data_IF_282774801546
#
_entry.id   IF_282774801546
#
_cell.length_a   1.000
_cell.length_b   1.000
_cell.length_c   1.000
_cell.angle_alpha   90.00
_cell.angle_beta   90.00
_cell.angle_gamma   90.00
#
_symmetry.space_group_name_H-M   'P 1'
#
loop_
_entity.id
_entity.type
_entity.pdbx_description
1 polymer ?
#
# COMPACT_ATOMS: atom_id res chain seq x y z
N UNK A 1 2.92 -9.62 18.45
CA UNK A 1 1.83 -8.88 18.48
C UNK A 1 0.34 -9.29 18.41
N UNK A 2 -0.71 -9.23 18.73
CA UNK A 2 -2.14 -9.88 18.55
C UNK A 2 -2.85 -10.69 16.91
N UNK A 3 -2.37 -10.11 16.57
CA UNK A 3 -2.72 -10.56 14.70
C UNK A 3 -1.54 -10.49 13.50
N UNK A 4 -1.01 -11.52 13.34
CA UNK A 4 0.25 -11.62 12.40
C UNK A 4 0.23 -10.40 11.89
N UNK A 5 1.54 -9.82 11.52
CA UNK A 5 1.76 -8.78 10.47
C UNK A 5 2.51 -9.08 9.67
N UNK A 6 2.60 -8.27 8.62
CA UNK A 6 3.74 -8.40 7.11
C UNK A 6 3.49 -6.97 7.00
N UNK A 7 4.94 -6.41 7.05
CA UNK A 7 5.45 -5.33 6.22
C UNK A 7 6.57 -5.84 4.93
N UNK A 8 5.94 -5.08 4.13
CA UNK A 8 6.74 -4.95 2.72
C UNK A 8 7.95 -3.71 2.71
N UNK A 9 9.00 -3.47 2.41
CA UNK A 9 9.87 -2.54 1.88
C UNK A 9 10.83 -3.33 0.53
N UNK A 10 11.08 -2.39 0.10
CA UNK A 10 11.96 -2.42 -0.72
C UNK A 10 13.10 -2.49 -0.53
N UNK A 11 14.54 -3.91 -0.24
CA UNK A 11 15.62 -3.27 -0.64
C UNK A 11 16.11 -2.88 -1.45
N UNK A 12 16.92 -1.81 -1.28
CA UNK A 12 17.76 -1.09 -2.23
C UNK A 12 18.71 -0.76 -2.95
N UNK A 13 19.30 -1.93 -2.81
CA UNK A 13 21.29 -2.68 -3.91
C UNK A 13 20.12 -3.05 -4.61
N UNK A 14 19.49 -4.42 -4.34
CA UNK A 14 18.67 -5.14 -5.90
C UNK A 14 17.31 -4.62 -6.15
N UNK A 15 16.90 -3.90 -5.12
CA UNK A 15 15.39 -3.93 -5.80
C UNK A 15 14.08 -5.02 -5.43
N UNK A 16 14.93 -6.16 -4.13
CA UNK A 16 13.63 -6.78 -4.20
C UNK A 16 12.91 -6.43 -3.22
N UNK A 17 11.73 -7.11 -3.32
CA UNK A 17 10.58 -6.79 -2.28
C UNK A 17 10.93 -7.94 -1.14
N UNK A 18 10.97 -7.34 0.39
CA UNK A 18 11.08 -7.60 1.50
C UNK A 18 10.11 -7.79 2.41
N UNK A 19 9.85 -9.26 2.68
CA UNK A 19 8.47 -8.92 3.80
C UNK A 19 8.93 -9.17 5.68
N UNK A 20 9.17 -8.11 6.31
CA UNK A 20 9.13 -8.31 7.57
C UNK A 20 8.14 -9.01 8.36
N UNK A 21 8.32 -9.99 8.95
CA UNK A 21 7.26 -11.05 9.87
C UNK A 21 7.94 -10.40 11.47
N UNK A 22 9.01 -10.54 11.69
CA UNK A 22 9.66 -10.24 13.17
C UNK A 22 10.47 -9.13 12.95
N UNK A 23 11.33 -9.15 14.53
CA UNK A 23 12.31 -8.11 14.55
C UNK A 23 11.65 -7.21 15.35
N UNK A 24 12.33 -5.55 15.06
CA UNK A 24 11.52 -4.35 15.53
C UNK A 24 10.49 -4.00 14.61
N UNK A 25 9.39 -3.72 15.03
CA UNK A 25 8.20 -3.44 13.72
C UNK A 25 8.47 -1.72 13.54
N UNK A 26 8.46 -0.92 14.41
CA UNK A 26 8.76 0.79 14.00
C UNK A 26 10.33 0.59 12.95
N UNK A 27 11.16 -0.08 13.30
CA UNK A 27 12.30 0.13 12.22
C UNK A 27 11.66 -0.35 10.52
N UNK A 28 10.86 -1.49 10.68
CA UNK A 28 10.32 -2.30 9.17
C UNK A 28 9.30 -1.06 8.88
N UNK A 29 8.49 -0.94 9.83
CA UNK A 29 7.73 0.08 9.41
C UNK A 29 8.08 1.59 8.60
N UNK A 30 9.16 2.21 9.46
CA UNK A 30 9.92 3.31 8.89
C UNK A 30 10.67 2.96 7.17
N UNK A 31 11.07 1.54 7.45
CA UNK A 31 11.70 1.17 6.14
C UNK A 31 10.62 1.39 4.94
N UNK A 32 9.31 0.68 5.55
CA UNK A 32 8.01 1.04 4.36
C UNK A 32 7.50 1.81 4.01
N UNK A 33 7.63 3.15 4.84
CA UNK A 33 7.34 3.93 4.53
C UNK A 33 8.42 5.14 4.04
N UNK A 34 9.52 4.51 3.93
CA UNK A 34 11.09 5.42 3.61
C UNK A 34 10.58 6.04 1.86
N UNK A 35 9.72 7.04 1.90
CA UNK A 35 9.20 7.45 0.11
C UNK A 35 10.67 7.76 0.03
N UNK A 36 11.07 7.25 -1.41
CA UNK A 36 12.48 8.05 -2.02
C UNK A 36 12.05 9.69 -2.39
N UNK A 37 13.22 10.62 -2.14
CA UNK A 37 13.64 11.69 -2.22
C UNK A 37 12.43 12.40 -1.20
N UNK A 38 12.03 11.90 -0.34
CA UNK A 38 11.40 12.49 1.17
C UNK A 38 12.25 12.05 2.50
N UNK A 39 12.14 10.75 2.33
CA UNK A 39 12.96 10.52 3.45
C UNK A 39 14.16 9.52 3.31
N UNK A 40 15.34 9.32 3.97
CA UNK A 40 16.67 8.79 4.25
C UNK A 40 16.23 7.49 4.05
N UNK A 41 17.15 6.68 3.22
CA UNK A 41 17.15 5.12 3.40
C UNK A 41 17.18 4.49 4.57
N UNK A 42 16.09 3.34 5.42
CA UNK A 42 16.42 3.15 6.54
C UNK A 42 17.48 1.49 6.76
N UNK A 43 18.10 1.69 7.80
CA UNK A 43 19.51 0.59 7.36
C UNK A 43 18.71 -0.49 8.86
N UNK A 44 18.65 -1.57 7.95
CA UNK A 44 18.79 -3.06 9.44
C UNK A 44 19.33 -3.88 8.74
N UNK A 45 20.26 -4.22 10.01
CA UNK A 45 21.31 -4.86 9.43
C UNK A 45 22.40 -4.12 8.33
N UNK A 46 22.86 -5.34 7.89
CA UNK A 46 23.52 -4.69 6.82
C UNK A 46 23.30 -4.17 5.27
N UNK A 47 21.92 -4.25 5.13
CA UNK A 47 20.95 -3.54 3.99
C UNK A 47 20.18 -2.54 4.37
N UNK A 48 19.94 -1.64 3.00
CA UNK A 48 19.52 -0.09 2.96
C UNK A 48 17.71 -0.79 2.06
N UNK A 49 16.80 -0.09 2.97
CA UNK A 49 15.23 0.06 2.75
C UNK A 49 15.00 1.30 2.56
N UNK A 50 13.87 1.25 1.00
CA UNK A 50 13.28 2.15 1.05
C UNK A 50 11.28 1.32 0.65
N UNK A 51 10.54 2.66 0.42
CA UNK A 51 9.50 2.35 0.62
C UNK A 51 9.25 0.95 -0.25
N UNK A 52 8.08 0.06 0.30
CA UNK A 52 7.34 -1.23 -0.40
C UNK A 52 6.39 -0.79 -1.44
N UNK A 53 6.15 0.50 -1.84
CA UNK A 53 5.11 0.62 -2.51
C UNK A 53 6.15 0.57 -4.37
N UNK A 54 7.73 1.13 -3.81
CA UNK A 54 8.17 0.72 -5.54
C UNK A 54 7.96 -0.74 -5.98
N UNK A 55 7.73 -1.88 -5.11
CA UNK A 55 7.97 -3.06 -5.95
C UNK A 55 6.77 -4.00 -5.12
N UNK A 56 5.71 -3.28 -4.39
CA UNK A 56 4.23 -4.11 -3.57
C UNK A 56 3.40 -2.60 -3.36
N UNK A 57 2.92 -1.98 -4.08
CA UNK A 57 2.03 -0.89 -3.45
C UNK A 57 0.71 -1.41 -3.01
N UNK A 58 -0.06 -2.37 -3.38
CA UNK A 58 -1.05 -2.83 -2.50
C UNK A 58 -0.59 -4.67 -2.37
N UNK A 59 -0.14 -5.33 -1.49
CA UNK A 59 0.98 -6.53 -1.28
C UNK A 59 -0.04 -7.51 -1.17
N UNK A 60 -1.19 -8.06 -1.83
CA UNK A 60 -1.99 -9.04 -2.18
C UNK A 60 -1.16 -10.49 -1.71
N UNK A 61 -0.03 -10.60 -2.93
CA UNK A 61 1.02 -11.57 -2.91
C UNK A 61 1.08 -12.47 -1.69
N UNK A 62 1.81 -11.11 -0.91
CA UNK A 62 2.20 -11.02 0.64
C UNK A 62 1.32 -11.63 1.88
N UNK A 63 0.42 -11.19 1.54
CA UNK A 63 -0.88 -11.56 2.59
C UNK A 63 -1.31 -13.26 1.69
N UNK A 64 -1.27 -13.87 0.77
CA UNK A 64 -1.64 -14.92 0.32
C UNK A 64 -0.25 -15.51 0.92
N UNK A 65 1.24 -15.54 0.95
CA UNK A 65 1.92 -16.33 1.34
C UNK A 65 1.88 -16.32 3.03
N UNK A 66 1.34 -15.47 3.28
CA UNK A 66 1.12 -15.65 5.06
C UNK A 66 0.02 -16.37 5.46
N UNK A 67 -0.24 -17.34 4.14
CA UNK A 67 -1.44 -17.91 4.65
C UNK A 67 -2.74 -17.28 4.54
N UNK A 68 -3.23 -16.40 4.35
CA UNK A 68 -4.39 -15.33 3.69
C UNK A 68 -5.37 -16.09 3.00
N UNK A 69 -6.21 -17.06 3.26
CA UNK A 69 -7.37 -17.50 2.38
C UNK A 69 -8.00 -16.40 2.10
N UNK A 70 -8.24 -15.78 2.70
CA UNK A 70 -9.76 -14.31 2.10
C UNK A 70 -8.86 -13.28 1.90
N UNK A 71 -8.39 -12.13 1.09
CA UNK A 71 -7.49 -10.97 1.51
C UNK A 71 -8.79 -10.20 1.07
N UNK A 72 -8.52 -9.15 1.73
CA UNK A 72 -9.56 -7.66 1.24
C UNK A 72 -8.36 -6.73 0.70
N UNK A 73 -8.48 -6.50 -0.10
CA UNK A 73 -7.15 -5.77 -0.65
C UNK A 73 -7.84 -3.81 -0.46
N UNK A 74 -7.20 -2.84 0.14
CA UNK A 74 -7.49 -1.21 0.05
C UNK A 74 -6.34 -0.61 -0.93
N UNK A 75 -6.95 0.12 -1.89
CA UNK A 75 -6.38 0.24 -2.66
C UNK A 75 -6.84 1.77 -2.50
N UNK A 76 -5.55 2.61 -2.36
CA UNK A 76 -5.45 4.07 -2.50
C UNK A 76 -4.91 4.81 -3.89
N UNK A 77 -4.67 4.20 -4.84
CA UNK A 77 -3.92 4.77 -5.64
C UNK A 77 -4.74 5.81 -6.26
N UNK A 78 -4.43 6.96 -6.52
CA UNK A 78 -5.34 7.79 -7.53
C UNK A 78 -4.81 8.05 -9.01
N UNK A 79 -5.51 8.11 -9.84
CA UNK A 79 -5.34 8.84 -10.91
C UNK A 79 -4.52 10.11 -11.08
N UNK A 80 -3.31 10.01 -12.04
CA UNK A 80 -2.11 11.02 -12.19
C UNK A 80 -2.85 12.40 -12.13
N UNK A 81 -2.51 13.54 -11.61
CA UNK A 81 -3.36 14.89 -11.84
C UNK A 81 -2.66 15.42 -13.13
N UNK A 82 -3.12 15.54 -14.00
CA UNK A 82 -2.84 15.76 -15.11
C UNK A 82 -2.10 17.45 -15.21
N UNK A 83 -1.34 17.82 -14.15
CA UNK A 83 -0.90 19.36 -13.85
C UNK A 83 0.36 19.24 -13.25
N UNK A 84 0.93 18.25 -13.48
CA UNK A 84 2.48 18.05 -13.20
C UNK A 84 3.77 18.33 -13.68
N UNK A 85 3.09 19.51 -14.74
CA UNK A 85 4.02 20.20 -15.14
C UNK A 85 4.41 21.64 -14.72
N UNK A 86 5.60 21.49 -14.10
CA UNK A 86 6.38 22.60 -13.83
C UNK A 86 6.79 22.22 -12.41
N UNK A 87 6.92 21.21 -11.58
CA UNK A 87 7.61 20.87 -10.24
C UNK A 87 8.15 19.71 -10.35
N UNK A 88 9.62 19.53 -10.85
CA UNK A 88 10.55 18.41 -10.63
C UNK A 88 10.33 16.89 -9.62
N UNK A 89 9.80 17.66 -8.52
CA UNK A 89 9.74 17.06 -7.41
C UNK A 89 8.37 16.59 -7.19
N UNK A 90 7.20 16.97 -7.62
CA UNK A 90 6.24 16.51 -7.78
C UNK A 90 6.10 15.49 -9.27
N UNK A 91 6.90 16.14 -10.09
CA UNK A 91 6.75 15.14 -11.40
C UNK A 91 7.58 13.45 -10.88
N UNK A 92 8.33 13.45 -10.51
CA UNK A 92 8.93 12.38 -9.79
C UNK A 92 8.10 11.42 -9.26
N UNK A 93 7.32 12.07 -8.23
CA UNK A 93 6.75 11.57 -7.03
C UNK A 93 5.48 10.82 -8.01
N UNK A 94 4.82 11.67 -8.92
CA UNK A 94 4.01 11.27 -9.68
C UNK A 94 4.18 9.90 -10.78
N UNK A 95 5.86 9.73 -11.29
CA UNK A 95 6.66 8.80 -12.07
C UNK A 95 6.29 7.79 -11.16
N UNK A 96 6.35 7.82 -9.35
CA UNK A 96 6.59 6.31 -8.23
C UNK A 96 5.12 6.19 -8.58
N UNK A 97 3.94 6.91 -8.11
CA UNK A 97 2.26 6.61 -8.72
C UNK A 97 2.05 5.98 -10.06
N UNK A 98 2.31 6.95 -10.75
CA UNK A 98 2.19 5.88 -11.99
C UNK A 98 2.83 4.09 -12.13
N UNK A 99 3.90 3.86 -11.97
CA UNK A 99 4.62 2.69 -11.55
C UNK A 99 4.01 1.72 -10.55
N UNK A 100 3.67 2.65 -9.52
CA UNK A 100 2.53 1.57 -8.46
C UNK A 100 1.54 1.02 -8.87
N UNK A 101 0.65 2.02 -10.03
CA UNK A 101 -0.27 1.91 -10.48
C UNK A 101 -0.47 0.66 -11.14
N UNK A 102 0.16 0.28 -12.10
CA UNK A 102 1.04 -0.42 -13.22
C UNK A 102 0.90 -1.66 -12.58
N UNK A 103 2.11 -1.76 -10.96
CA UNK A 103 2.25 -2.47 -10.12
C UNK A 103 1.11 -3.36 -10.03
N UNK A 104 0.14 -2.03 -9.18
CA UNK A 104 -1.37 -3.30 -8.65
C UNK A 104 -1.93 -3.36 -9.40
N UNK A 105 -1.84 -3.29 -10.95
CA UNK A 105 -2.66 -4.11 -12.01
C UNK A 105 -2.74 -5.73 -12.32
N UNK A 106 -1.35 -6.06 -11.30
CA UNK A 106 -1.08 -7.31 -11.57
C UNK A 106 -1.48 -7.98 -10.23
N UNK A 107 -1.03 -7.37 -8.96
CA UNK A 107 -1.28 -7.57 -7.37
C UNK A 107 -2.96 -7.74 -7.25
N UNK A 108 -3.32 -7.18 -7.73
CA UNK A 108 -4.83 -6.74 -7.08
C UNK A 108 -5.85 -7.88 -7.87
N UNK A 109 -5.48 -8.33 -9.01
CA UNK A 109 -5.65 -9.71 -9.37
C UNK A 109 -6.32 -10.87 -8.64
N UNK A 110 -5.37 -11.15 -7.56
CA UNK A 110 -5.32 -12.29 -6.32
C UNK A 110 -6.38 -11.67 -5.37
N UNK A 111 -6.75 -10.38 -5.21
CA UNK A 111 -7.39 -10.21 -4.17
C UNK A 111 -9.17 -10.56 -4.06
N UNK A 112 -9.50 -11.21 -3.05
CA UNK A 112 -10.76 -11.45 -3.18
C UNK A 112 -11.87 -10.22 -3.41
N UNK A 113 -11.39 -9.15 -2.27
CA UNK A 113 -12.35 -7.99 -2.51
C UNK A 113 -11.46 -6.68 -2.63
N UNK A 114 -11.81 -5.46 -3.24
CA UNK A 114 -10.53 -4.57 -3.36
C UNK A 114 -11.30 -3.22 -3.04
N UNK A 115 -11.26 -2.57 -2.41
CA UNK A 115 -12.11 -1.54 -1.51
C UNK A 115 -11.19 -0.55 -1.81
N UNK A 116 -12.40 0.49 -2.62
CA UNK A 116 -11.33 1.83 -2.79
C UNK A 116 -12.13 2.92 -2.56
N UNK A 117 -10.86 3.83 -1.37
CA UNK A 117 -12.30 4.97 -0.94
C UNK A 117 -11.66 6.29 -1.92
N UNK A 118 -12.84 6.90 -2.17
CA UNK A 118 -13.01 8.06 -3.02
C UNK A 118 -11.55 9.02 -2.20
N UNK A 119 -10.73 9.70 -2.96
CA UNK A 119 -9.99 10.40 -2.30
C UNK A 119 -9.58 11.91 -3.33
N UNK A 120 -11.00 11.47 -3.73
CA UNK A 120 -10.73 13.01 -5.27
C UNK A 120 -10.41 14.51 -4.17
N UNK A 121 -9.48 15.03 -4.93
CA UNK A 121 -8.92 16.01 -3.92
C UNK A 121 -8.45 15.66 -2.77
N UNK A 122 -7.77 14.90 -2.29
CA UNK A 122 -7.03 14.73 -1.44
C UNK A 122 -5.46 14.36 -1.96
N UNK A 123 -4.87 15.39 -1.44
CA UNK A 123 -3.45 14.91 -1.99
C UNK A 123 -2.24 14.07 -0.68
N UNK A 124 -1.55 13.30 -1.11
CA UNK A 124 -1.00 12.73 -0.20
C UNK A 124 -0.46 13.19 0.57
N UNK A 125 0.04 14.23 0.36
CA UNK A 125 0.72 15.14 1.88
C UNK A 125 0.10 16.58 2.06
N UNK A 126 -1.38 16.33 2.03
CA UNK A 126 -2.53 16.87 2.59
C UNK A 126 -2.87 16.31 4.03
N UNK A 127 -2.44 16.76 4.98
CA UNK A 127 -2.74 16.14 6.35
C UNK A 127 -3.68 16.89 7.07
N UNK A 128 -4.29 18.26 6.29
CA UNK A 128 -6.05 18.68 6.60
C UNK A 128 -7.02 17.79 6.72
N UNK A 129 -6.97 17.56 5.48
CA UNK A 129 -7.43 16.49 5.09
C UNK A 129 -8.14 14.99 5.77
N UNK A 130 -7.54 14.92 6.74
CA UNK A 130 -7.47 13.56 7.47
C UNK A 130 -8.63 13.34 7.64
N UNK A 131 -9.52 13.84 8.21
CA UNK A 131 -10.90 13.77 8.91
C UNK A 131 -11.54 13.07 7.47
N UNK A 132 -11.25 13.57 6.10
CA UNK A 132 -12.24 13.49 4.91
C UNK A 132 -11.63 12.10 4.17
N UNK A 133 -10.55 11.72 4.54
CA UNK A 133 -10.03 10.48 4.04
C UNK A 133 -10.09 9.22 4.93
N UNK A 134 -10.61 9.38 6.33
CA UNK A 134 -10.58 8.74 7.00
C UNK A 134 -12.60 8.25 6.33
N UNK A 135 -13.20 8.67 6.43
CA UNK A 135 -14.59 9.34 6.26
C UNK A 135 -14.61 7.99 4.88
N UNK A 136 -14.31 8.86 4.01
CA UNK A 136 -13.97 7.57 2.35
C UNK A 136 -13.91 6.45 3.12
N UNK A 137 -12.40 6.02 3.87
CA UNK A 137 -12.68 4.80 3.95
C UNK A 137 -13.36 3.76 4.60
N UNK A 138 -14.41 5.22 5.76
CA UNK A 138 -15.33 4.32 6.15
C UNK A 138 -16.67 3.78 5.28
N UNK A 139 -16.72 4.82 4.10
CA UNK A 139 -17.72 4.67 3.32
C UNK A 139 -17.74 3.43 2.41
N UNK A 140 -16.13 3.31 1.94
CA UNK A 140 -15.51 2.34 1.01
C UNK A 140 -15.83 0.91 1.89
N UNK A 141 -15.40 0.86 2.78
CA UNK A 141 -15.52 -0.24 3.92
C UNK A 141 -16.87 -1.43 4.12
N UNK A 142 -17.83 0.40 4.69
CA UNK A 142 -19.33 -0.24 4.77
C UNK A 142 -19.78 -0.73 3.09
N UNK A 143 -19.83 0.02 1.98
CA UNK A 143 -20.34 -0.32 1.21
C UNK A 143 -19.68 -1.87 0.23
N UNK A 144 -18.55 -2.25 0.58
CA UNK A 144 -17.96 -3.46 0.70
C UNK A 144 -18.23 -4.73 1.41
N UNK A 145 -19.08 -4.43 2.27
CA UNK A 145 -19.48 -5.25 3.27
C UNK A 145 -20.35 -6.30 3.10
N UNK A 146 -21.03 -6.33 2.45
CA UNK A 146 -22.13 -6.94 1.99
C UNK A 146 -21.69 -8.09 0.92
N UNK A 147 -20.61 -7.88 0.25
CA UNK A 147 -19.55 -8.68 -0.44
C UNK A 147 -18.64 -9.55 0.18
N UNK A 148 -17.98 -8.84 1.31
CA UNK A 148 -17.31 -9.35 1.81
C UNK A 148 -17.87 -10.64 2.82
N UNK A 149 -19.30 -10.08 3.45
CA UNK A 149 -20.32 -11.49 4.17
C UNK A 149 -20.61 -12.26 3.05
N UNK A 150 -20.56 -12.29 2.06
CA UNK A 150 -20.67 -13.15 0.53
C UNK A 150 -19.78 -14.00 0.83
N UNK A 151 -18.50 -13.59 1.01
CA UNK A 151 -17.10 -14.14 0.32
C UNK A 151 -16.68 -15.52 1.70
N UNK A 152 -17.44 -14.61 2.82
CA UNK A 152 -17.51 -15.37 4.05
C UNK A 152 -18.12 -16.22 4.37
N UNK A 153 -19.49 -16.34 4.50
CA UNK A 153 -20.51 -17.27 4.32
C UNK A 153 -20.04 -18.57 2.81
N UNK A 154 -19.63 -18.13 1.74
CA UNK A 154 -19.37 -19.50 0.59
C UNK A 154 -18.10 -20.51 1.03
N UNK A 155 -17.07 -19.50 2.46
CA UNK A 155 -15.89 -20.55 2.72
C UNK A 155 -16.24 -20.93 4.14
N UNK A 156 -17.74 -20.98 4.78
CA UNK A 156 -17.87 -21.73 5.98
C UNK A 156 -18.45 -22.78 5.80
N UNK A 157 -18.87 -23.61 4.17
CA UNK A 157 -19.39 -24.64 3.52
C UNK A 157 -18.17 -25.47 3.03
#
# INVERSE_FOLDING_TARGET
LPLPLGIVATDLDNGAAVLFQRGDVGAAVRASSAVPAVFQPVKIGTREYVDGGLVSPVPVRFARQMGAELVIAVDISSPPDGNATGDPFKMLLQTFAIMGRSINSFELKDADVVLRPRLTGISSADFTARKRAIDAGREAATAGLAGLRQKLAERSL
#
